data_IF_466212492994
#
_entry.id   IF_466212492994
#
_cell.length_a   1.000
_cell.length_b   1.000
_cell.length_c   1.000
_cell.angle_alpha   90.00
_cell.angle_beta   90.00
_cell.angle_gamma   90.00
#
_symmetry.space_group_name_H-M   'P 1'
#
loop_
_entity.id
_entity.type
_entity.pdbx_description
1 polymer ?
#
# COMPACT_ATOMS: atom_id res chain seq x y z
N UNK A 1 -37.35 18.03 21.89
CA UNK A 1 -36.83 17.50 20.90
C UNK A 1 -35.58 17.97 20.50
N UNK A 2 -34.14 17.48 21.01
CA UNK A 2 -33.07 18.02 20.25
C UNK A 2 -32.31 16.88 19.35
N UNK A 3 -32.45 17.13 18.39
CA UNK A 3 -31.60 15.84 17.47
C UNK A 3 -30.19 16.20 17.28
N UNK A 4 -29.91 15.22 18.23
CA UNK A 4 -27.99 15.08 18.02
C UNK A 4 -27.60 14.59 16.85
N UNK A 5 -26.78 15.55 16.32
CA UNK A 5 -26.48 14.94 14.80
C UNK A 5 -24.97 14.67 15.24
N UNK A 6 -25.19 13.30 14.92
CA UNK A 6 -23.66 12.78 15.15
C UNK A 6 -23.01 13.16 14.04
N UNK A 7 -22.05 13.49 13.77
CA UNK A 7 -21.81 13.62 12.43
C UNK A 7 -20.36 12.48 12.87
N UNK A 8 -20.51 11.77 11.81
CA UNK A 8 -20.18 10.28 11.79
C UNK A 8 -18.63 10.35 10.62
N UNK A 9 -17.79 10.73 11.52
CA UNK A 9 -16.21 11.17 11.06
C UNK A 9 -16.04 10.05 10.41
N UNK A 10 -15.95 9.50 9.00
CA UNK A 10 -15.54 8.89 8.10
C UNK A 10 -14.02 8.79 8.66
N UNK A 11 -13.40 8.84 9.63
CA UNK A 11 -12.28 8.20 9.71
C UNK A 11 -11.93 6.48 8.75
N UNK A 12 -11.38 6.75 7.55
CA UNK A 12 -11.20 5.72 6.72
C UNK A 12 -10.12 4.79 7.88
N UNK A 13 -10.76 4.13 8.57
CA UNK A 13 -9.63 2.94 9.77
C UNK A 13 -8.93 2.04 8.60
N UNK A 14 -7.33 2.39 8.70
CA UNK A 14 -6.50 1.46 8.02
C UNK A 14 -7.13 -0.32 8.44
N UNK A 15 -6.70 -0.83 7.44
CA UNK A 15 -7.45 -1.87 7.28
C UNK A 15 -6.38 -2.69 7.74
N UNK A 16 -6.60 -3.82 9.06
CA UNK A 16 -5.18 -4.51 8.92
C UNK A 16 -4.74 -5.13 8.59
N UNK A 17 -3.35 -5.55 8.63
CA UNK A 17 -2.62 -5.89 7.31
C UNK A 17 -2.89 -7.53 6.76
N UNK A 18 -4.03 -8.15 7.93
CA UNK A 18 -4.51 -8.71 7.38
C UNK A 18 -5.96 -9.11 6.12
N UNK A 19 -6.84 -8.39 6.93
CA UNK A 19 -7.49 -7.21 6.05
C UNK A 19 -7.28 -7.38 4.53
N UNK A 20 -5.85 -5.97 4.64
CA UNK A 20 -5.39 -5.91 3.26
C UNK A 20 -5.14 -6.95 2.03
N UNK A 21 -4.34 -8.02 2.71
CA UNK A 21 -4.11 -9.29 2.31
C UNK A 21 -5.48 -9.72 1.50
N UNK A 22 -6.45 -10.22 2.62
CA UNK A 22 -7.76 -10.44 1.95
C UNK A 22 -8.27 -9.75 0.67
N UNK A 23 -8.28 -8.19 1.05
CA UNK A 23 -9.22 -7.43 0.05
C UNK A 23 -8.05 -7.34 -1.23
N UNK A 24 -6.71 -7.57 -1.32
CA UNK A 24 -5.83 -7.83 -2.48
C UNK A 24 -6.49 -9.39 -3.44
N UNK A 25 -6.74 -10.48 -2.57
CA UNK A 25 -6.89 -11.98 -2.79
C UNK A 25 -8.33 -11.54 -3.75
N UNK A 26 -9.41 -10.61 -3.36
CA UNK A 26 -10.17 -10.35 -3.83
C UNK A 26 -10.35 -10.46 -4.87
N UNK A 27 -9.47 -8.87 -5.36
CA UNK A 27 -9.07 -8.33 -6.75
C UNK A 27 -8.50 -9.02 -7.22
N UNK A 28 -7.47 -9.76 -7.07
CA UNK A 28 -6.89 -10.82 -7.72
C UNK A 28 -7.65 -12.36 -8.36
N UNK A 29 -8.21 -12.23 -7.74
CA UNK A 29 -9.51 -13.59 -8.03
C UNK A 29 -10.69 -13.33 -8.96
N UNK A 30 -10.70 -11.79 -9.13
CA UNK A 30 -11.65 -10.91 -10.07
C UNK A 30 -11.17 -11.21 -11.47
N UNK A 31 -9.97 -11.15 -11.73
CA UNK A 31 -9.27 -11.30 -13.12
C UNK A 31 -9.66 -12.55 -14.06
N UNK A 32 -9.29 -13.84 -13.62
CA UNK A 32 -9.15 -15.23 -14.05
C UNK A 32 -10.92 -15.48 -13.85
N UNK A 33 -11.80 -14.95 -13.05
CA UNK A 33 -12.94 -14.99 -13.14
C UNK A 33 -13.74 -14.16 -14.26
N UNK A 34 -13.09 -13.92 -15.08
CA UNK A 34 -13.23 -12.50 -16.31
C UNK A 34 -14.56 -11.37 -15.69
N UNK A 35 -14.21 -11.02 -14.14
CA UNK A 35 -14.98 -10.05 -13.51
C UNK A 35 -13.92 -9.03 -13.41
N UNK A 36 -15.13 -7.55 -13.14
CA UNK A 36 -14.39 -6.48 -13.36
C UNK A 36 -13.11 -5.89 -12.19
N UNK A 37 -11.86 -6.60 -11.72
CA UNK A 37 -11.11 -6.37 -11.03
C UNK A 37 -11.01 -4.89 -10.78
N UNK A 38 -11.26 -3.75 -10.98
CA UNK A 38 -11.39 -2.41 -11.24
C UNK A 38 -12.35 -2.56 -10.00
N UNK A 39 -13.79 -2.67 -10.16
CA UNK A 39 -15.12 -2.77 -9.26
C UNK A 39 -14.64 -3.54 -7.92
N UNK A 40 -14.28 -4.94 -7.86
CA UNK A 40 -13.62 -5.37 -6.99
C UNK A 40 -12.72 -4.58 -5.91
N UNK A 41 -11.73 -3.90 -6.87
CA UNK A 41 -10.92 -2.67 -6.11
C UNK A 41 -11.23 -1.59 -5.02
N UNK A 42 -12.41 -1.18 -5.69
CA UNK A 42 -13.48 -0.07 -4.94
C UNK A 42 -14.35 -0.69 -4.23
N UNK A 43 -14.94 -1.72 -4.34
CA UNK A 43 -15.77 -2.81 -2.99
C UNK A 43 -14.73 -2.73 -2.20
N UNK A 44 -13.15 -3.12 -2.26
CA UNK A 44 -12.42 -3.50 -1.03
C UNK A 44 -11.62 -1.81 -0.30
N UNK A 45 -11.89 -0.83 -0.82
CA UNK A 45 -10.79 0.25 -0.54
C UNK A 45 -9.64 -0.09 -1.10
N UNK A 46 -9.28 -0.64 -2.24
CA UNK A 46 -7.91 -0.69 -3.04
C UNK A 46 -8.07 0.20 -3.64
N UNK A 47 -6.97 0.93 -3.74
CA UNK A 47 -6.47 1.80 -4.75
C UNK A 47 -6.61 1.15 -6.53
N UNK A 48 -6.45 2.10 -7.54
CA UNK A 48 -6.36 1.33 -8.62
C UNK A 48 -4.80 0.91 -9.26
N UNK A 49 -4.23 1.44 -8.86
CA UNK A 49 -2.98 1.59 -9.25
C UNK A 49 -2.29 0.21 -8.01
N UNK A 50 -2.90 -0.03 -7.29
CA UNK A 50 -2.45 -1.21 -6.33
C UNK A 50 -3.10 -3.02 -6.87
N UNK A 51 -4.35 -2.22 -7.05
CA UNK A 51 -5.39 -3.15 -7.60
C UNK A 51 -5.04 -3.64 -9.18
N UNK A 52 -4.35 -2.78 -9.84
CA UNK A 52 -3.19 -2.88 -10.97
C UNK A 52 -2.09 -3.83 -11.12
N UNK A 53 -1.37 -3.55 -10.22
CA UNK A 53 -0.28 -4.41 -9.67
C UNK A 53 -0.16 -5.78 -8.89
N UNK A 54 -1.37 -6.18 -8.69
CA UNK A 54 -1.91 -7.03 -7.91
C UNK A 54 -2.28 -7.92 -8.56
N UNK A 55 -2.83 -8.21 -9.79
CA UNK A 55 -3.62 -8.53 -11.11
C UNK A 55 -2.48 -8.45 -12.06
N UNK A 56 -1.38 -7.74 -12.09
CA UNK A 56 -0.72 -7.74 -12.97
C UNK A 56 0.60 -8.76 -12.84
N UNK A 57 1.32 -8.78 -11.33
CA UNK A 57 1.87 -9.62 -11.00
C UNK A 57 1.71 -10.93 -10.63
N UNK A 58 0.29 -11.13 -10.33
CA UNK A 58 -0.48 -12.36 -10.12
C UNK A 58 -0.47 -12.81 -8.00
N UNK A 59 -0.05 -11.29 -7.52
CA UNK A 59 0.35 -11.83 -5.93
C UNK A 59 -0.08 -10.64 -5.23
N UNK A 60 -0.53 -10.97 -4.00
CA UNK A 60 -0.81 -10.20 -2.87
C UNK A 60 0.18 -9.74 -2.06
N UNK A 61 0.81 -10.38 -1.50
CA UNK A 61 2.39 -10.19 -1.22
C UNK A 61 2.81 -9.20 -1.43
N UNK A 62 3.65 -7.80 -0.74
CA UNK A 62 4.63 -6.98 -1.22
C UNK A 62 6.26 -8.35 -1.73
N UNK A 63 6.44 -8.37 -3.11
CA UNK A 63 7.13 -8.49 -3.55
C UNK A 63 8.57 -8.25 -2.82
N UNK A 64 9.97 -9.50 -2.18
CA UNK A 64 10.73 -9.04 -1.34
C UNK A 64 11.57 -8.37 -2.35
N UNK A 65 11.80 -7.11 -2.04
CA UNK A 65 12.95 -6.33 -3.25
C UNK A 65 14.02 -7.32 -3.05
N UNK A 66 14.48 -7.91 -3.92
CA UNK A 66 15.88 -9.37 -3.66
C UNK A 66 16.96 -8.09 -4.47
N UNK A 67 16.93 -6.94 -4.21
CA UNK A 67 17.99 -5.74 -4.57
C UNK A 67 18.61 -5.00 -3.57
N UNK A 68 19.88 -4.79 -3.52
CA UNK A 68 20.46 -3.68 -2.61
C UNK A 68 19.71 -2.14 -2.99
N UNK A 69 18.75 -1.86 -2.27
CA UNK A 69 18.93 -0.41 -2.48
C UNK A 69 19.46 0.30 -2.04
N UNK A 70 20.39 0.57 -3.59
CA UNK A 70 21.29 1.82 -2.47
C UNK A 70 20.69 3.18 -1.64
N UNK A 71 20.93 2.26 -0.72
CA UNK A 71 21.13 4.16 0.36
C UNK A 71 22.00 4.86 -0.10
N UNK A 72 21.16 5.61 -0.85
CA UNK A 72 22.50 7.18 -1.07
C UNK A 72 22.50 8.25 0.67
N UNK A 73 23.64 7.75 1.25
CA UNK A 73 23.80 8.83 2.05
C UNK A 73 24.36 10.10 1.69
N UNK A 74 23.93 11.22 2.30
CA UNK A 74 24.03 12.64 1.61
C UNK A 74 25.31 13.03 3.07
N UNK A 75 26.22 13.01 2.43
CA UNK A 75 27.08 13.42 2.98
C UNK A 75 27.18 14.92 3.75
N UNK A 76 27.65 15.56 4.26
CA UNK A 76 27.93 16.61 4.84
C UNK A 76 29.45 17.07 4.64
N UNK A 77 29.65 18.31 4.72
CA UNK A 77 31.08 18.86 5.07
C UNK A 77 31.69 18.12 6.21
N UNK A 78 30.47 18.75 6.90
CA UNK A 78 31.29 17.98 8.63
C UNK A 78 31.54 16.89 8.98
N UNK A 79 30.75 16.61 8.49
CA UNK A 79 30.97 14.38 8.09
C UNK A 79 31.99 14.18 7.34
N UNK A 80 33.05 14.83 6.74
CA UNK A 80 33.94 14.88 5.92
C UNK A 80 35.09 15.26 6.74
N UNK A 81 35.16 16.41 7.09
CA UNK A 81 35.82 16.63 8.12
C UNK A 81 36.42 15.97 9.02
N UNK A 82 35.10 15.43 10.03
CA UNK A 82 35.61 14.56 10.42
C UNK A 82 36.03 13.20 10.35
N UNK A 83 36.18 12.49 9.46
CA UNK A 83 36.59 11.39 8.94
C UNK A 83 38.02 11.58 8.40
N UNK A 84 38.71 13.07 8.16
CA UNK A 84 39.88 13.22 7.95
C UNK A 84 40.36 13.64 8.76
N UNK A 85 40.14 13.77 10.08
CA UNK A 85 40.68 13.93 11.06
C UNK A 85 41.13 12.75 12.10
N UNK A 86 41.14 11.83 11.54
CA UNK A 86 41.66 10.16 11.73
C UNK A 86 42.71 9.82 10.98
#
# INVERSE_FOLDING_TARGET
MELSSAASSYRKSTPLPNERCRAKGRVLAAHPQGKDWKEAAISNNITIATARRVVSRGTTSPQAVSGVCDVRVKMTLKTIAKLEEL
#
